data_IF_935197558690
#
_entry.id   IF_935197558690
#
_cell.length_a   1.000
_cell.length_b   1.000
_cell.length_c   1.000
_cell.angle_alpha   90.00
_cell.angle_beta   90.00
_cell.angle_gamma   90.00
#
_symmetry.space_group_name_H-M   'P 1'
#
loop_
_entity.id
_entity.type
_entity.pdbx_description
1 polymer ?
#
# COMPACT_ATOMS: atom_id res chain seq x y z
N UNK A 1 -9.66 15.93 -10.14
CA UNK A 1 -10.97 15.45 -9.52
C UNK A 1 -11.65 16.18 -7.77
N UNK A 2 -10.77 16.14 -6.84
CA UNK A 2 -11.44 17.13 -5.96
C UNK A 2 -11.54 18.89 -6.74
N UNK A 3 -11.07 19.54 -7.48
CA UNK A 3 -11.41 20.57 -7.00
C UNK A 3 -12.69 21.13 -8.82
N UNK A 4 -12.81 19.68 -9.26
CA UNK A 4 -13.78 19.83 -10.04
C UNK A 4 -15.18 19.55 -9.72
N UNK A 5 -15.08 18.66 -8.79
CA UNK A 5 -16.39 18.39 -8.10
C UNK A 5 -16.72 19.26 -6.72
N UNK A 6 -15.77 19.83 -5.88
CA UNK A 6 -15.73 21.20 -4.63
C UNK A 6 -16.00 22.10 -5.93
N UNK A 7 -15.44 22.57 -6.97
CA UNK A 7 -16.42 23.68 -7.88
C UNK A 7 -18.25 23.81 -7.75
N UNK A 8 -18.79 22.52 -8.15
CA UNK A 8 -19.72 22.05 -8.03
C UNK A 8 -20.74 22.82 -6.44
N UNK A 9 -19.89 22.39 -5.62
CA UNK A 9 -20.76 22.82 -4.61
C UNK A 9 -20.58 24.65 -4.36
N UNK A 10 -20.47 25.39 -5.24
CA UNK A 10 -20.50 26.86 -5.68
C UNK A 10 -21.68 26.97 -6.29
N UNK A 11 -22.51 26.12 -7.23
CA UNK A 11 -23.46 26.31 -7.77
C UNK A 11 -24.92 26.66 -7.51
N UNK A 12 -25.23 27.55 -7.70
CA UNK A 12 -26.64 28.30 -7.47
C UNK A 12 -28.20 27.03 -7.44
N UNK A 13 -27.64 25.91 -7.76
CA UNK A 13 -28.90 24.48 -7.38
C UNK A 13 -28.26 23.56 -6.91
N UNK A 14 -29.13 23.80 -5.58
CA UNK A 14 -29.55 22.85 -4.66
C UNK A 14 -29.24 21.57 -4.73
N UNK A 15 -29.61 20.84 -5.85
CA UNK A 15 -29.62 19.66 -6.37
C UNK A 15 -28.01 19.23 -6.16
N UNK A 16 -27.35 19.91 -7.54
CA UNK A 16 -26.08 19.99 -7.95
C UNK A 16 -24.70 19.92 -6.48
N UNK A 17 -25.18 20.95 -5.76
CA UNK A 17 -24.59 21.51 -4.26
C UNK A 17 -24.63 20.09 -3.71
N UNK A 18 -25.75 18.90 -3.50
CA UNK A 18 -25.96 18.20 -3.12
C UNK A 18 -24.64 16.90 -3.57
N UNK A 19 -24.69 16.88 -4.49
CA UNK A 19 -24.22 15.96 -5.55
C UNK A 19 -22.96 15.88 -5.49
N UNK A 20 -22.41 17.39 -5.51
CA UNK A 20 -20.67 17.81 -5.70
C UNK A 20 -19.93 17.81 -4.59
N UNK A 21 -20.68 18.16 -3.16
CA UNK A 21 -20.44 18.12 -2.10
C UNK A 21 -20.04 16.21 -1.73
N UNK A 22 -21.46 15.51 -1.83
CA UNK A 22 -21.05 14.12 -1.70
C UNK A 22 -19.99 13.74 -2.76
N UNK A 23 -19.85 13.38 -3.63
CA UNK A 23 -18.81 13.23 -4.48
C UNK A 23 -17.26 13.88 -4.48
N UNK A 24 -17.25 15.14 -3.92
CA UNK A 24 -16.02 15.45 -3.39
C UNK A 24 -15.65 14.62 -1.87
N UNK A 25 -16.33 14.68 -1.23
CA UNK A 25 -16.07 13.85 0.29
C UNK A 25 -16.04 11.96 0.08
N UNK A 26 -16.94 11.88 -0.88
CA UNK A 26 -16.44 10.39 -1.25
C UNK A 26 -14.57 10.21 -1.67
N UNK A 27 -14.44 11.52 -2.66
CA UNK A 27 -12.94 11.10 -3.46
C UNK A 27 -11.87 11.30 -2.43
N UNK A 28 -12.21 12.13 -1.46
CA UNK A 28 -11.28 12.15 -0.36
C UNK A 28 -10.72 11.00 0.43
N UNK A 29 -12.13 10.84 0.86
CA UNK A 29 -11.95 8.86 1.18
C UNK A 29 -11.49 8.06 0.89
N UNK A 30 -11.50 7.87 -0.40
CA UNK A 30 -11.14 6.94 -1.05
C UNK A 30 -9.79 7.29 -1.62
N UNK A 31 -9.01 8.12 -1.46
CA UNK A 31 -7.72 8.33 -1.57
C UNK A 31 -7.11 8.75 -0.64
N UNK A 32 -7.82 8.29 0.43
CA UNK A 32 -7.03 8.24 2.01
C UNK A 32 -7.15 6.40 2.69
N UNK A 33 -8.63 6.47 2.92
CA UNK A 33 -9.21 4.81 4.04
C UNK A 33 -8.66 4.14 2.63
N UNK A 34 -9.39 4.14 1.60
CA UNK A 34 -9.07 2.99 0.37
C UNK A 34 -7.96 2.76 -0.13
N UNK A 35 -6.78 3.54 -0.03
CA UNK A 35 -5.52 3.78 -0.45
C UNK A 35 -4.82 3.16 0.61
N UNK A 36 -4.77 3.83 1.64
CA UNK A 36 -4.37 3.38 3.13
C UNK A 36 -4.33 2.33 3.67
N UNK A 37 -5.62 1.89 3.67
CA UNK A 37 -6.13 0.83 4.86
C UNK A 37 -6.46 -0.54 3.74
N UNK A 38 -7.43 0.15 2.62
CA UNK A 38 -8.02 -1.07 1.99
C UNK A 38 -7.69 -1.74 1.08
N UNK A 39 -6.49 -0.90 0.05
CA UNK A 39 -6.15 -1.49 -0.80
C UNK A 39 -4.69 -2.55 -0.14
N UNK A 40 -3.97 -2.13 0.92
CA UNK A 40 -2.81 -2.85 1.64
C UNK A 40 -3.73 -4.03 2.21
N UNK A 41 -5.01 -3.80 3.08
CA UNK A 41 -5.37 -4.96 3.70
C UNK A 41 -5.89 -6.09 2.96
N UNK A 42 -6.40 -5.43 1.26
CA UNK A 42 -6.71 -6.52 0.85
C UNK A 42 -5.18 -7.52 -0.40
N UNK A 43 -4.56 -6.63 -0.38
CA UNK A 43 -3.38 -7.54 -0.99
C UNK A 43 -2.73 -8.00 0.31
N UNK A 44 -2.78 -7.94 1.42
CA UNK A 44 -2.33 -8.53 2.15
C UNK A 44 -3.14 -10.11 2.56
N UNK A 45 -4.34 -9.75 2.14
CA UNK A 45 -5.50 -10.91 2.44
C UNK A 45 -5.70 -11.97 1.22
N UNK A 46 -5.27 -11.40 -0.07
CA UNK A 46 -5.27 -11.86 -1.36
C UNK A 46 -3.60 -12.51 -2.44
N UNK A 47 -3.05 -12.29 -1.57
CA UNK A 47 -1.30 -12.76 -1.25
C UNK A 47 -1.37 -13.11 -2.58
N UNK A 48 -1.42 -14.80 -2.43
CA UNK A 48 -1.35 -15.30 -3.58
C UNK A 48 -2.20 -15.50 -4.68
N UNK A 49 -3.39 -14.84 -4.77
CA UNK A 49 -4.09 -14.40 -5.84
C UNK A 49 -3.79 -12.98 -6.31
N UNK A 50 -3.12 -12.15 -6.12
CA UNK A 50 -2.73 -10.75 -6.27
C UNK A 50 -1.35 -11.29 -7.27
N UNK A 51 -0.41 -12.50 -7.22
CA UNK A 51 0.72 -12.35 -7.90
C UNK A 51 0.27 -13.30 -9.10
N UNK A 52 0.09 -12.82 -10.14
CA UNK A 52 0.25 -12.92 -11.41
C UNK A 52 1.61 -12.53 -11.89
N UNK A 53 2.51 -12.69 -11.02
CA UNK A 53 3.69 -12.35 -11.34
C UNK A 53 4.73 -13.49 -11.22
N UNK A 54 5.50 -14.04 -12.51
CA UNK A 54 5.81 -15.39 -12.43
C UNK A 54 7.52 -15.57 -11.76
N UNK A 55 7.95 -14.10 -11.37
CA UNK A 55 9.35 -14.03 -10.85
C UNK A 55 9.39 -13.57 -9.57
N UNK A 56 8.61 -13.93 -8.46
CA UNK A 56 9.57 -14.22 -7.13
C UNK A 56 10.43 -14.94 -7.28
N UNK A 57 11.94 -14.91 -7.61
CA UNK A 57 13.10 -15.78 -6.86
C UNK A 57 13.42 -15.57 -5.57
N UNK A 58 12.96 -16.35 -4.90
CA UNK A 58 13.62 -16.00 -3.08
C UNK A 58 15.25 -16.02 -3.58
N UNK A 59 15.77 -15.04 -2.49
CA UNK A 59 17.33 -14.31 -2.38
C UNK A 59 18.09 -16.31 -2.18
N UNK A 60 18.71 -16.57 -3.10
CA UNK A 60 19.61 -17.83 -3.23
C UNK A 60 20.20 -17.15 -1.86
N UNK A 61 20.10 -17.83 -0.66
CA UNK A 61 20.69 -17.67 0.10
C UNK A 61 22.01 -18.31 0.76
N UNK A 62 23.20 -17.98 -0.17
CA UNK A 62 24.24 -18.04 -0.35
C UNK A 62 25.35 -19.16 0.74
N UNK A 63 25.18 -20.43 0.72
CA UNK A 63 25.53 -21.11 1.99
C UNK A 63 27.15 -21.28 1.80
N UNK A 64 27.66 -20.55 0.56
CA UNK A 64 29.25 -20.37 0.64
C UNK A 64 30.10 -19.51 1.85
N UNK A 65 29.15 -18.63 2.07
CA UNK A 65 29.54 -17.86 2.61
C UNK A 65 29.31 -18.21 4.38
N UNK A 66 28.82 -19.10 4.71
CA UNK A 66 28.48 -20.24 6.50
C UNK A 66 29.71 -20.26 6.85
N UNK A 67 30.88 -21.03 5.66
CA UNK A 67 31.94 -21.40 5.72
C UNK A 67 32.87 -20.24 6.02
N UNK A 68 32.88 -19.45 5.54
CA UNK A 68 34.07 -18.03 6.22
C UNK A 68 33.74 -17.29 7.55
N UNK A 69 32.94 -18.33 8.73
CA UNK A 69 32.90 -17.73 10.06
C UNK A 69 33.67 -18.60 10.73
N UNK A 70 34.62 -18.07 10.78
CA UNK A 70 35.49 -18.94 11.89
C UNK A 70 35.00 -18.30 13.16
N UNK A 71 34.50 -19.62 14.03
CA UNK A 71 35.06 -19.81 15.08
C UNK A 71 36.11 -18.86 16.17
N UNK A 72 35.36 -16.87 16.07
CA UNK A 72 36.08 -16.22 17.06
C UNK A 72 35.61 -15.89 18.07
N UNK A 73 34.26 -16.54 18.31
CA UNK A 73 32.87 -16.49 19.62
C UNK A 73 33.66 -17.28 20.67
N UNK A 74 34.83 -18.17 21.17
CA UNK A 74 35.02 -19.05 21.52
C UNK A 74 36.12 -18.55 22.62
N UNK A 75 36.71 -17.09 21.91
CA UNK A 75 38.60 -17.03 23.14
C UNK A 75 38.42 -15.98 22.94
N UNK A 76 36.92 -15.10 22.86
CA UNK A 76 37.03 -13.67 23.63
C UNK A 76 36.52 -13.25 24.97
N UNK A 77 36.71 -14.28 25.50
CA UNK A 77 35.62 -14.39 26.87
C UNK A 77 36.62 -15.01 28.34
N UNK A 78 37.96 -14.83 27.91
CA UNK A 78 39.29 -15.37 28.66
C UNK A 78 40.13 -14.36 28.93
#
# INVERSE_FOLDING_TARGET
>A
MIAVFGSLVVAEVLELQQIGFGLAVAIVVDITVMRLILVPALMSVADSWNWWFPFRRPPERNRENQHLVPEVTDNLVV
#
